data_IF_429662990776
#
_entry.id   IF_429662990776
#
_cell.length_a   1.000
_cell.length_b   1.000
_cell.length_c   1.000
_cell.angle_alpha   90.00
_cell.angle_beta   90.00
_cell.angle_gamma   90.00
#
_symmetry.space_group_name_H-M   'P 1'
#
loop_
_entity.id
_entity.type
_entity.pdbx_description
1 polymer ?
#
# COMPACT_ATOMS: atom_id res chain seq x y z
N UNK A 1 -7.82 19.57 2.95
CA UNK A 1 -6.34 18.78 2.91
C UNK A 1 -6.33 17.11 2.53
N UNK A 2 -6.45 16.92 1.55
CA UNK A 2 -6.77 15.64 1.73
C UNK A 2 -5.61 14.74 1.69
N UNK A 3 -4.97 14.29 2.89
CA UNK A 3 -4.30 13.67 3.77
C UNK A 3 -4.44 12.37 3.10
N UNK A 4 -3.79 11.84 2.28
CA UNK A 4 -3.43 10.43 1.99
C UNK A 4 -3.65 10.22 3.45
N UNK A 5 -3.97 9.16 3.86
CA UNK A 5 -4.04 8.33 5.53
C UNK A 5 -2.89 7.13 5.35
N UNK A 6 -1.44 7.41 5.45
CA UNK A 6 -0.23 6.70 5.76
C UNK A 6 -1.15 5.25 6.11
N UNK A 7 -0.63 3.68 5.81
CA UNK A 7 -0.74 3.08 6.61
C UNK A 7 -0.63 2.76 8.01
N UNK A 8 -1.27 2.43 8.47
CA UNK A 8 -0.77 2.06 10.24
C UNK A 8 -0.07 1.47 10.10
N UNK A 9 0.99 1.53 11.52
CA UNK A 9 2.08 0.82 11.85
C UNK A 9 1.81 -0.27 12.24
N UNK A 10 0.90 -1.12 12.20
CA UNK A 10 0.42 -2.12 12.12
C UNK A 10 0.30 -3.10 10.52
N UNK A 11 0.85 -2.10 9.39
CA UNK A 11 1.26 -2.40 8.28
C UNK A 11 2.28 -2.35 7.86
N UNK A 12 2.78 -3.87 7.86
CA UNK A 12 4.17 -4.05 7.35
C UNK A 12 4.34 -3.48 5.70
N UNK A 13 5.02 -2.82 5.11
CA UNK A 13 5.77 -2.65 3.97
C UNK A 13 7.08 -3.40 3.50
N UNK A 14 7.27 -4.18 2.98
CA UNK A 14 8.38 -4.50 2.72
C UNK A 14 8.51 -4.51 0.77
N UNK A 15 9.99 -3.32 1.12
CA UNK A 15 9.91 -3.07 -0.89
C UNK A 15 11.14 -4.29 -1.27
N UNK A 16 10.89 -4.32 -2.40
CA UNK A 16 11.92 -5.50 -2.95
C UNK A 16 12.29 -4.52 -4.66
N UNK A 17 13.19 -4.65 -5.40
CA UNK A 17 13.30 -4.75 -6.58
C UNK A 17 12.25 -5.19 -7.52
N UNK A 18 11.86 -6.13 -7.37
CA UNK A 18 10.84 -6.93 -8.14
C UNK A 18 9.73 -6.91 -7.67
N UNK A 19 9.24 -7.20 -6.52
CA UNK A 19 7.85 -6.90 -5.74
C UNK A 19 7.68 -6.06 -4.72
N UNK A 20 7.18 -5.83 -4.29
CA UNK A 20 6.53 -5.24 -3.01
C UNK A 20 5.35 -5.79 -2.15
N UNK A 21 5.62 -6.19 -1.24
CA UNK A 21 4.82 -6.58 -0.06
C UNK A 21 4.38 -5.87 0.79
N UNK A 22 2.77 -5.71 0.61
CA UNK A 22 2.29 -5.41 2.16
C UNK A 22 1.62 -6.47 3.06
N UNK A 23 1.78 -6.61 4.02
CA UNK A 23 1.49 -7.17 5.10
C UNK A 23 0.53 -6.36 6.17
N UNK A 24 -0.97 -6.48 6.03
CA UNK A 24 -1.70 -6.54 7.11
C UNK A 24 -1.70 -7.05 8.30
N UNK A 25 -1.04 -6.61 9.64
CA UNK A 25 -0.86 -7.14 10.76
C UNK A 25 -1.96 -7.00 11.54
N UNK A 26 -2.86 -5.89 11.42
CA UNK A 26 -4.03 -4.81 11.96
C UNK A 26 -5.20 -5.99 12.18
N UNK A 27 -5.90 -6.05 13.43
CA UNK A 27 -6.91 -6.82 13.59
C UNK A 27 -8.38 -6.29 12.51
N UNK A 28 -8.05 -5.24 11.82
CA UNK A 28 -8.94 -4.67 10.68
C UNK A 28 -8.77 -4.89 9.25
N UNK A 29 -9.82 -4.99 8.23
CA UNK A 29 -9.29 -5.11 6.60
C UNK A 29 -9.53 -3.81 6.37
N UNK A 30 -8.22 -3.54 5.66
CA UNK A 30 -7.55 -2.07 5.33
C UNK A 30 -7.49 -2.40 3.62
N UNK A 31 -8.10 -1.33 3.52
CA UNK A 31 -7.48 -1.39 1.92
C UNK A 31 -6.51 -0.23 1.54
N UNK A 32 -5.23 -1.08 0.75
CA UNK A 32 -3.89 -0.65 0.75
C UNK A 32 -4.00 -0.48 -1.07
N UNK A 33 -2.96 0.98 -0.83
CA UNK A 33 -1.84 0.43 -1.95
C UNK A 33 -0.49 1.44 -1.99
N UNK A 34 0.00 1.30 -2.90
CA UNK A 34 1.64 1.78 -3.12
C UNK A 34 1.52 2.77 -3.26
N UNK A 35 2.05 3.64 -2.98
CA UNK A 35 2.09 5.47 -3.92
C UNK A 35 3.97 4.80 -4.44
N UNK A 36 4.11 4.98 -5.58
CA UNK A 36 5.46 5.56 -6.39
C UNK A 36 5.81 6.63 -6.68
N UNK A 37 7.19 7.37 -6.80
CA UNK A 37 7.93 8.44 -7.10
C UNK A 37 7.30 9.44 -8.23
N UNK A 38 7.26 8.21 -9.57
CA UNK A 38 6.73 8.65 -10.49
C UNK A 38 5.27 9.07 -10.84
N UNK A 39 4.68 8.47 -9.80
CA UNK A 39 3.02 8.93 -9.75
C UNK A 39 2.16 7.84 -10.65
N UNK A 40 2.87 6.29 -11.10
CA UNK A 40 2.56 5.46 -10.71
C UNK A 40 1.10 5.27 -9.73
N UNK A 41 0.23 5.22 -10.66
CA UNK A 41 -1.46 4.71 -9.53
C UNK A 41 -1.59 3.23 -9.80
N UNK A 42 -1.14 2.73 -8.63
CA UNK A 42 -1.87 0.89 -8.74
C UNK A 42 -3.09 0.61 -8.09
N UNK A 43 -4.17 -0.55 -8.49
CA UNK A 43 -5.15 -0.88 -7.88
C UNK A 43 -5.48 -0.92 -6.56
N UNK A 44 -6.04 0.26 -6.15
CA UNK A 44 -6.23 -0.42 -4.45
C UNK A 44 -6.76 -1.74 -4.21
N UNK A 45 -6.23 -2.51 -3.22
CA UNK A 45 -6.27 -3.85 -2.90
C UNK A 45 -6.82 -3.64 -1.67
N UNK A 46 -7.60 -4.76 -1.33
CA UNK A 46 -7.95 -5.24 -0.08
C UNK A 46 -7.08 -6.24 1.00
N UNK A 47 -6.91 -5.76 1.90
CA UNK A 47 -5.97 -6.88 2.96
C UNK A 47 -6.24 -7.34 3.57
N UNK A 48 -7.39 -8.45 4.15
CA UNK A 48 -7.89 -8.56 5.24
C UNK A 48 -7.18 -8.60 6.84
N UNK A 49 -6.97 -8.91 7.92
CA UNK A 49 -6.37 -8.87 9.11
C UNK A 49 -5.62 -10.35 8.72
N UNK A 50 -3.93 -10.09 8.91
CA UNK A 50 -2.94 -11.47 8.82
C UNK A 50 -2.58 -11.41 7.47
N UNK A 51 -3.47 -10.70 6.40
CA UNK A 51 -3.29 -11.31 4.87
C UNK A 51 -1.69 -10.33 4.09
N UNK A 52 -1.63 -10.77 3.50
CA UNK A 52 -0.05 -10.44 2.64
C UNK A 52 -0.36 -9.90 1.13
N UNK A 53 -0.66 -8.52 0.56
CA UNK A 53 -1.07 -8.27 -1.12
C UNK A 53 0.29 -7.97 -1.62
N UNK A 54 0.72 -8.72 -2.35
CA UNK A 54 1.67 -8.04 -3.11
C UNK A 54 1.61 -7.38 -4.63
N UNK A 55 2.36 -5.98 -4.70
CA UNK A 55 2.02 -5.56 -5.65
C UNK A 55 4.01 -5.40 -6.81
N UNK A 56 3.79 -4.35 -8.06
CA UNK A 56 4.67 -4.68 -8.39
C UNK A 56 5.78 -3.77 -7.59
N UNK A 57 7.12 -4.21 -7.53
CA UNK A 57 8.21 -3.72 -7.04
C UNK A 57 8.79 -2.63 -7.87
N UNK A 58 9.80 -1.86 -6.98
CA UNK A 58 10.59 0.02 -8.06
C UNK A 58 11.12 -0.53 -9.47
N UNK A 59 11.00 -2.03 -10.16
CA UNK A 59 11.15 -2.26 -11.29
C UNK A 59 12.73 -2.17 -11.65
N UNK A 60 13.06 -2.72 -13.02
CA UNK A 60 14.11 -2.25 -13.56
C UNK A 60 14.90 -0.80 -13.73
N UNK A 61 13.31 0.00 -13.72
CA UNK A 61 13.03 1.24 -13.91
C UNK A 61 13.94 2.40 -12.87
N UNK A 62 13.70 1.66 -11.94
CA UNK A 62 13.79 2.48 -10.35
C UNK A 62 12.79 3.22 -9.53
N UNK A 63 11.42 2.84 -10.06
CA UNK A 63 10.68 3.79 -9.84
C UNK A 63 10.71 3.63 -8.38
N UNK A 64 10.84 4.56 -7.38
CA UNK A 64 11.05 4.58 -5.92
C UNK A 64 9.47 4.66 -5.27
N UNK A 65 9.53 3.35 -4.86
CA UNK A 65 8.44 3.34 -3.62
C UNK A 65 8.18 4.17 -2.53
N UNK A 66 7.09 5.42 -2.37
CA UNK A 66 7.21 5.90 -1.35
C UNK A 66 6.67 5.49 -0.33
N UNK A 67 5.90 4.80 -0.07
CA UNK A 67 5.19 4.09 0.76
C UNK A 67 3.90 2.91 0.51
N UNK A 68 3.02 2.38 1.46
CA UNK A 68 1.90 1.95 1.51
C UNK A 68 0.90 3.31 2.20
N UNK A 69 -0.41 3.08 1.58
CA UNK A 69 -1.35 4.17 1.48
C UNK A 69 -2.56 3.75 1.39
N UNK A 70 -3.41 3.75 2.46
CA UNK A 70 -4.76 3.83 2.43
C UNK A 70 -5.58 4.49 1.41
N UNK A 71 -5.78 3.11 0.70
CA UNK A 71 -7.08 3.65 0.13
C UNK A 71 -8.02 3.98 0.63
N UNK A 72 -8.71 5.43 0.88
CA UNK A 72 -10.11 5.88 1.84
C UNK A 72 -11.43 5.04 1.04
N UNK A 73 -11.83 4.00 1.95
CA UNK A 73 -12.78 2.90 1.78
C UNK A 73 -13.78 3.82 2.06
N UNK A 74 -14.25 4.71 1.18
CA UNK A 74 -15.58 5.61 1.86
C UNK A 74 -15.72 5.56 2.78
N UNK A 75 -15.17 6.15 3.49
CA UNK A 75 -16.03 6.21 5.32
C UNK A 75 -16.42 7.87 5.82
N UNK A 76 -16.73 8.45 4.67
CA UNK A 76 -17.60 9.90 5.18
C UNK A 76 -18.99 9.36 4.67
N UNK A 77 -20.01 8.88 5.33
CA UNK A 77 -21.12 9.77 5.32
C UNK A 77 -22.14 8.09 6.09
#
# INVERSE_FOLDING_TARGET
MQGSMSAPDCVHLTVDWRYTFVSNDCSSTYTLTVAYLDGTEVPCRTAAPGDRITFPGRGTQGNEVLGAVLCDSGGSA
#
